data_IF_628292611531
#
_entry.id   IF_628292611531
#
_cell.length_a   1.000
_cell.length_b   1.000
_cell.length_c   1.000
_cell.angle_alpha   90.00
_cell.angle_beta   90.00
_cell.angle_gamma   90.00
#
_symmetry.space_group_name_H-M   'P 1'
#
loop_
_entity.id
_entity.type
_entity.pdbx_description
1 polymer ?
#
# COMPACT_ATOMS: atom_id res chain seq x y z
N UNK A 1 -16.16 6.24 -5.16
CA UNK A 1 -16.07 4.11 -5.76
C UNK A 1 -14.99 3.70 -5.13
N UNK A 2 -13.61 4.36 -4.81
CA UNK A 2 -12.05 3.89 -4.73
C UNK A 2 -12.73 3.62 -3.33
N UNK A 3 -12.82 5.02 -2.40
CA UNK A 3 -13.25 4.47 -0.62
C UNK A 3 -14.01 3.42 -0.12
N UNK A 4 -14.97 3.21 -1.01
CA UNK A 4 -15.75 2.65 -0.68
C UNK A 4 -15.43 0.74 -0.51
N UNK A 5 -13.99 0.45 -1.61
CA UNK A 5 -13.99 -0.66 -1.97
C UNK A 5 -12.68 -0.93 -0.62
N UNK A 6 -11.48 0.61 -0.58
CA UNK A 6 -10.60 0.25 0.48
C UNK A 6 -11.17 0.08 1.49
N UNK A 7 -12.51 0.43 2.22
CA UNK A 7 -12.98 0.26 3.29
C UNK A 7 -13.49 -0.78 3.63
N UNK A 8 -13.98 -1.70 2.81
CA UNK A 8 -14.40 -3.49 3.23
C UNK A 8 -12.95 -4.24 2.90
N UNK A 9 -11.92 -3.68 2.43
CA UNK A 9 -10.68 -4.52 2.50
C UNK A 9 -10.30 -4.34 3.55
N UNK A 10 -10.04 -3.14 4.71
CA UNK A 10 -10.27 -2.48 5.62
C UNK A 10 -10.46 -3.72 7.02
N UNK A 11 -11.96 -3.46 6.78
CA UNK A 11 -12.57 -4.47 7.23
C UNK A 11 -12.39 -5.88 7.74
N UNK A 12 -12.12 -6.50 6.10
CA UNK A 12 -11.45 -7.95 5.38
C UNK A 12 -9.89 -8.42 6.38
N UNK A 13 -9.58 -7.39 6.15
CA UNK A 13 -8.39 -7.21 6.52
C UNK A 13 -7.81 -7.49 8.16
N UNK A 14 -8.43 -6.52 8.88
CA UNK A 14 -8.72 -6.69 10.14
C UNK A 14 -9.07 -8.43 10.76
N UNK A 15 -9.93 -8.07 10.01
CA UNK A 15 -10.69 -9.72 10.44
C UNK A 15 -10.13 -10.96 10.54
N UNK A 16 -8.87 -11.16 9.61
CA UNK A 16 -7.79 -11.54 9.61
C UNK A 16 -6.71 -11.59 10.26
N UNK A 17 -6.46 -10.43 11.01
CA UNK A 17 -4.89 -10.30 12.20
C UNK A 17 -4.23 -9.63 11.47
N UNK A 18 -4.31 -9.51 10.26
CA UNK A 18 -3.40 -8.35 9.64
C UNK A 18 -2.68 -7.12 10.09
N UNK A 19 -1.49 -6.73 9.64
CA UNK A 19 -1.89 -5.08 10.58
C UNK A 19 -1.37 -4.02 9.86
N UNK A 20 -1.20 -4.43 8.54
CA UNK A 20 -0.83 -3.28 7.13
C UNK A 20 -1.72 -3.70 6.36
N UNK A 21 -2.15 -3.00 5.41
CA UNK A 21 -2.83 -3.21 4.07
C UNK A 21 -2.05 -1.71 3.19
N UNK A 22 -1.54 -2.53 1.94
CA UNK A 22 -1.24 -1.50 0.94
C UNK A 22 -2.48 -1.39 -0.27
N UNK A 23 -2.47 -0.05 -0.89
CA UNK A 23 -2.50 0.19 -1.89
C UNK A 23 -1.95 0.38 -2.76
N UNK A 24 -2.11 -0.71 -3.76
CA UNK A 24 -0.97 -0.72 -5.11
C UNK A 24 -2.10 -1.47 -6.12
N UNK A 25 -1.45 -0.60 -7.55
CA UNK A 25 -1.98 -1.17 -8.88
C UNK A 25 -0.58 -2.07 -9.52
N UNK A 26 -1.26 -2.72 -10.42
CA UNK A 26 -0.13 -3.06 -11.53
C UNK A 26 -0.69 -2.38 -12.98
N UNK A 27 0.91 -2.16 -13.31
CA UNK A 27 1.24 -0.64 -14.16
C UNK A 27 0.94 -1.28 -15.39
N UNK A 28 0.75 -2.46 -15.95
CA UNK A 28 0.33 -3.41 -16.89
C UNK A 28 -1.01 -3.55 -17.30
N UNK A 29 -1.71 -3.84 -16.26
CA UNK A 29 -2.91 -3.93 -16.24
C UNK A 29 -4.12 -2.74 -16.17
N UNK A 30 -2.99 -1.36 -15.51
CA UNK A 30 -3.57 -0.38 -15.99
C UNK A 30 -4.22 0.44 -17.32
N UNK A 31 -2.48 0.25 -18.25
CA UNK A 31 -2.19 0.48 -19.66
C UNK A 31 -3.43 -0.43 -19.94
N UNK A 32 -3.26 -1.85 -20.25
CA UNK A 32 -4.57 -1.65 -20.90
C UNK A 32 -5.96 -1.69 -20.44
N UNK A 33 -6.13 -1.18 -19.61
CA UNK A 33 -7.51 -0.53 -19.26
C UNK A 33 -8.58 -1.11 -18.76
N UNK A 34 -7.37 -2.31 -17.98
CA UNK A 34 -8.96 -2.70 -16.84
C UNK A 34 -9.94 -1.94 -15.95
N UNK A 35 -11.15 -2.91 -15.72
CA UNK A 35 -12.28 -2.00 -15.19
C UNK A 35 -12.24 -1.25 -13.45
N UNK A 36 -11.23 -2.13 -13.18
CA UNK A 36 -10.67 -1.94 -11.76
C UNK A 36 -9.35 -1.49 -11.30
N UNK A 37 -9.03 -0.81 -12.93
CA UNK A 37 -8.26 0.15 -12.46
C UNK A 37 -7.08 -1.04 -12.66
N UNK A 38 -6.95 -2.12 -12.24
CA UNK A 38 -5.79 -2.86 -11.84
C UNK A 38 -5.11 -2.75 -10.63
N UNK A 39 -5.72 -2.42 -9.43
CA UNK A 39 -5.64 -2.04 -7.79
C UNK A 39 -5.66 -3.52 -7.10
N UNK A 40 -4.84 -3.86 -6.30
CA UNK A 40 -4.59 -4.77 -5.45
C UNK A 40 -4.65 -3.96 -3.99
N UNK A 41 -4.72 -5.22 -2.82
CA UNK A 41 -4.87 -4.95 -1.59
C UNK A 41 -3.50 -5.66 -0.86
N UNK A 42 -2.53 -5.68 -0.66
CA UNK A 42 -1.23 -6.14 0.15
C UNK A 42 -1.64 -6.33 1.28
N UNK A 43 -1.94 -7.62 2.02
CA UNK A 43 -2.11 -7.18 3.53
C UNK A 43 -0.84 -7.80 4.55
N UNK A 44 -0.42 -7.12 5.24
CA UNK A 44 1.35 -7.83 6.14
C UNK A 44 1.34 -7.33 7.23
N UNK A 45 1.80 -8.06 7.79
CA UNK A 45 1.82 -8.42 9.87
C UNK A 45 3.30 -7.15 9.88
N UNK A 46 4.35 -7.25 9.14
CA UNK A 46 5.35 -6.61 9.55
C UNK A 46 6.03 -5.41 8.61
N UNK A 47 6.29 -4.70 9.62
CA UNK A 47 6.79 -3.28 8.60
C UNK A 47 8.20 -3.27 7.62
N UNK A 48 8.75 -4.57 7.84
CA UNK A 48 9.91 -5.19 7.43
C UNK A 48 9.01 -5.81 6.09
N UNK A 49 8.35 -6.43 6.06
CA UNK A 49 7.84 -6.97 4.54
C UNK A 49 7.12 -5.80 4.18
N UNK A 50 6.14 -4.89 4.70
CA UNK A 50 6.08 -3.73 4.04
C UNK A 50 6.95 -3.09 3.00
N UNK A 51 8.01 -2.75 3.89
CA UNK A 51 9.19 -2.07 3.20
C UNK A 51 10.05 -2.98 1.89
N UNK A 52 10.14 -4.21 2.02
CA UNK A 52 10.33 -5.11 1.02
C UNK A 52 9.83 -4.93 0.25
N UNK A 53 8.12 -5.07 -0.08
CA UNK A 53 7.46 -4.79 -0.79
C UNK A 53 7.32 -3.50 -1.68
N UNK A 54 7.13 -2.44 -0.95
CA UNK A 54 7.34 -1.08 -1.44
C UNK A 54 8.76 -0.58 -2.21
N UNK A 55 9.68 -1.21 -1.72
CA UNK A 55 11.16 -1.24 -2.37
C UNK A 55 11.26 -1.58 -3.44
N UNK A 56 9.93 -2.51 -4.29
CA UNK A 56 9.63 -3.18 -5.75
C UNK A 56 9.19 -2.17 -6.34
N UNK A 57 8.38 -1.20 -5.74
CA UNK A 57 7.35 -0.57 -6.41
C UNK A 57 7.71 1.10 -6.72
N UNK A 58 7.05 1.61 -7.57
CA UNK A 58 7.33 3.14 -8.44
C UNK A 58 6.55 4.00 -6.87
N UNK A 59 7.14 4.64 -6.33
CA UNK A 59 6.40 5.47 -5.54
C UNK A 59 5.91 7.27 -6.20
N UNK A 60 5.82 8.09 -5.31
CA UNK A 60 5.53 9.48 -5.75
C UNK A 60 4.68 9.25 -6.91
N UNK A 61 5.14 9.82 -7.78
CA UNK A 61 3.97 10.43 -9.63
C UNK A 61 4.28 8.99 -10.20
N UNK A 62 3.01 8.32 -10.40
CA UNK A 62 2.99 7.31 -11.04
C UNK A 62 3.76 7.86 -12.45
N UNK A 63 4.28 6.97 -12.83
CA UNK A 63 5.82 7.09 -14.86
C UNK A 63 5.26 5.39 -15.52
N UNK A 64 4.28 5.64 -16.30
CA UNK A 64 3.82 5.09 -17.35
C UNK A 64 5.20 4.24 -18.74
N UNK A 65 6.10 4.84 -18.04
CA UNK A 65 7.49 4.00 -18.42
C UNK A 65 8.10 3.15 -17.46
N UNK A 66 7.78 3.29 -16.33
CA UNK A 66 8.10 2.05 -15.72
C UNK A 66 7.44 1.25 -15.29
N UNK A 67 8.30 -0.10 -15.34
CA UNK A 67 6.79 -1.74 -15.50
C UNK A 67 6.92 -1.76 -14.49
N UNK A 68 7.31 -1.53 -12.94
CA UNK A 68 7.02 -1.76 -11.45
C UNK A 68 5.35 -1.62 -11.50
N UNK A 69 5.49 -2.22 -10.03
CA UNK A 69 3.84 -1.82 -9.60
C UNK A 69 3.95 -0.36 -9.02
N UNK A 70 2.71 0.19 -8.98
CA UNK A 70 2.30 1.73 -8.21
C UNK A 70 2.10 1.46 -6.83
N UNK A 71 2.39 1.63 -5.58
CA UNK A 71 2.25 2.14 -4.08
C UNK A 71 1.73 3.38 -4.03
N UNK A 72 0.44 3.60 -3.60
CA UNK A 72 0.22 4.45 -3.23
C UNK A 72 -0.25 4.98 -2.25
N UNK A 73 -0.28 3.89 -1.54
CA UNK A 73 -0.60 4.13 -0.11
C UNK A 73 0.00 3.19 1.04
N UNK A 74 0.39 3.28 2.42
CA UNK A 74 0.44 2.27 3.48
C UNK A 74 -1.14 2.81 4.47
N UNK A 75 -1.24 1.38 4.56
CA UNK A 75 -2.28 1.83 5.83
C UNK A 75 -1.88 1.22 6.85
N UNK A 76 -2.07 1.39 8.11
CA UNK A 76 -1.64 1.28 9.55
C UNK A 76 -2.71 0.65 10.14
N UNK A 77 -2.99 -0.49 10.34
CA UNK A 77 -4.53 -0.95 11.04
C UNK A 77 -4.36 -0.94 12.53
N UNK A 78 -2.93 -0.58 13.14
CA UNK A 78 -3.04 -0.76 14.63
C UNK A 78 -3.76 0.40 15.17
N UNK A 79 -4.60 -0.44 15.90
CA UNK A 79 -5.48 0.25 17.12
C UNK A 79 -6.13 1.50 16.47
N UNK A 80 -7.76 1.46 16.57
CA UNK A 80 -9.30 2.27 16.47
C UNK A 80 -8.47 3.25 15.48
N UNK A 81 -7.49 3.97 15.54
CA UNK A 81 -7.21 5.07 14.01
C UNK A 81 -6.88 3.96 12.29
N UNK A 82 -7.53 4.42 11.62
CA UNK A 82 -6.81 3.75 10.64
C UNK A 82 -5.90 5.05 9.64
N UNK A 83 -4.85 5.56 9.94
CA UNK A 83 -4.15 6.64 9.24
C UNK A 83 -3.57 5.74 7.84
N UNK A 84 -4.34 6.55 7.20
CA UNK A 84 -4.06 6.36 5.42
C UNK A 84 -2.57 7.19 4.61
N UNK A 85 -1.43 6.73 4.85
CA UNK A 85 -0.33 7.38 4.61
C UNK A 85 0.03 7.33 2.95
N UNK A 86 -0.08 8.20 2.35
CA UNK A 86 -0.35 8.62 1.36
C UNK A 86 0.84 8.76 0.56
N UNK A 87 2.33 8.58 1.19
CA UNK A 87 3.65 9.16 1.30
C UNK A 87 4.23 7.47 1.52
N UNK A 88 3.97 6.29 0.79
CA UNK A 88 4.88 4.85 1.01
C UNK A 88 6.21 5.22 1.69
N UNK A 89 7.01 6.39 0.71
CA UNK A 89 8.36 6.25 0.85
C UNK A 89 8.48 7.56 1.90
N UNK A 90 7.70 8.06 2.34
CA UNK A 90 8.30 9.01 4.10
C UNK A 90 7.99 8.16 4.97
N UNK A 91 6.54 6.65 4.51
CA UNK A 91 6.53 5.70 5.89
C UNK A 91 7.16 5.07 6.13
N UNK A 92 7.98 4.83 5.36
CA UNK A 92 9.11 3.77 5.22
C UNK A 92 10.54 4.33 5.86
N UNK A 93 10.82 5.81 5.29
CA UNK A 93 12.34 6.45 5.82
C UNK A 93 11.02 7.06 7.52
N UNK A 94 10.54 7.00 7.98
CA UNK A 94 10.13 7.09 9.31
C UNK A 94 9.68 5.50 10.41
N UNK A 95 9.66 4.68 9.39
CA UNK A 95 10.73 2.99 10.42
C UNK A 95 10.94 2.77 10.59
N UNK A 96 12.58 2.32 9.47
CA UNK A 96 13.71 2.49 9.10
C UNK A 96 14.92 3.00 9.78
N UNK A 97 14.44 3.77 10.55
CA UNK A 97 15.58 4.59 11.70
C UNK A 97 15.60 3.70 12.78
N UNK A 98 16.53 2.41 13.28
CA UNK A 98 16.74 1.94 14.43
C UNK A 98 17.62 2.92 15.35
N UNK A 99 18.02 4.28 15.47
CA UNK A 99 18.24 5.13 16.32
C UNK A 99 17.93 5.81 16.81
N UNK A 100 16.24 5.65 16.87
CA UNK A 100 15.10 6.52 17.62
C UNK A 100 14.39 5.82 18.27
N UNK A 101 15.21 4.25 18.93
CA UNK A 101 14.50 3.44 19.50
C UNK A 101 15.47 3.66 21.01
#
# INVERSE_FOLDING_TARGET
MIMTEVRRRIEKTKAVGKRFLLVCFDTMDRIRGDSDLGYYYPALDEPEDVAAMVGGCQLGEWNPHDARDHCEAVIDLRDGEEPVFHDPAAWIAQRGDPLTR
#
